data_IF_519438916802
#
_entry.id   IF_519438916802
#
_cell.length_a   1.000
_cell.length_b   1.000
_cell.length_c   1.000
_cell.angle_alpha   90.00
_cell.angle_beta   90.00
_cell.angle_gamma   90.00
#
_symmetry.space_group_name_H-M   'P 1'
#
loop_
_entity.id
_entity.type
_entity.pdbx_description
1 polymer ?
#
# COMPACT_ATOMS: atom_id res chain seq x y z
N UNK A 1 -9.79 -3.96 -33.34
CA UNK A 1 -11.11 -4.22 -32.53
C UNK A 1 -11.49 -3.13 -32.84
N UNK A 2 -13.24 -2.87 -32.95
CA UNK A 2 -13.87 -1.62 -33.68
C UNK A 2 -14.46 -0.36 -32.09
N UNK A 3 -13.77 0.31 -32.01
CA UNK A 3 -14.58 1.28 -30.92
C UNK A 3 -15.65 1.42 -30.65
N UNK A 4 -16.57 0.97 -31.86
CA UNK A 4 -17.65 0.97 -31.72
C UNK A 4 -18.63 0.28 -30.85
N UNK A 5 -17.96 -1.30 -30.97
CA UNK A 5 -18.12 -2.05 -29.89
C UNK A 5 -18.28 -2.06 -28.53
N UNK A 6 -16.83 -1.33 -28.40
CA UNK A 6 -16.14 -1.25 -27.10
C UNK A 6 -17.08 -0.37 -26.22
N UNK A 7 -18.00 0.48 -26.84
CA UNK A 7 -18.60 1.63 -26.19
C UNK A 7 -20.07 1.14 -26.42
N UNK A 8 -20.76 0.27 -27.06
CA UNK A 8 -21.69 -0.53 -26.97
C UNK A 8 -21.92 -1.20 -26.30
N UNK A 9 -20.94 -2.34 -25.78
CA UNK A 9 -20.49 -2.85 -24.66
C UNK A 9 -20.56 -2.19 -23.33
N UNK A 10 -20.08 -1.54 -22.90
CA UNK A 10 -19.94 -0.53 -22.10
C UNK A 10 -21.36 -0.21 -21.55
N UNK A 11 -21.91 -0.06 -22.68
CA UNK A 11 -23.47 0.99 -22.51
C UNK A 11 -24.37 0.06 -21.96
N UNK A 12 -24.52 -1.32 -22.28
CA UNK A 12 -25.43 -2.59 -22.14
C UNK A 12 -24.89 -2.88 -20.99
N UNK A 13 -23.89 -3.36 -20.44
CA UNK A 13 -23.42 -3.07 -19.09
C UNK A 13 -23.78 -2.19 -18.04
N UNK A 14 -23.64 -1.36 -18.10
CA UNK A 14 -24.08 0.07 -17.14
C UNK A 14 -25.95 0.11 -16.88
N UNK A 15 -26.63 -0.15 -18.22
CA UNK A 15 -28.10 -0.43 -18.08
C UNK A 15 -28.26 -1.62 -17.60
N UNK A 16 -27.79 -2.69 -17.48
CA UNK A 16 -28.00 -4.57 -17.21
C UNK A 16 -27.60 -4.37 -15.52
N UNK A 17 -26.30 -3.58 -15.17
CA UNK A 17 -26.10 -2.94 -13.72
C UNK A 17 -27.29 -2.55 -12.85
N UNK A 18 -27.44 -0.93 -13.81
CA UNK A 18 -28.79 -0.37 -12.75
C UNK A 18 -29.89 -1.58 -12.55
N UNK A 19 -30.45 -2.41 -13.70
CA UNK A 19 -31.69 -3.34 -13.25
C UNK A 19 -30.92 -3.89 -12.54
N UNK A 20 -29.96 -4.94 -12.06
CA UNK A 20 -29.63 -5.66 -10.98
C UNK A 20 -29.36 -4.82 -9.69
N UNK A 21 -29.46 -3.58 -10.12
CA UNK A 21 -29.30 -2.95 -8.76
C UNK A 21 -30.71 -2.56 -7.81
N UNK A 22 -31.45 -2.64 -8.91
CA UNK A 22 -33.28 -2.43 -8.53
C UNK A 22 -33.75 -3.93 -8.13
N UNK A 23 -33.24 -4.98 -8.26
CA UNK A 23 -33.97 -5.94 -8.07
C UNK A 23 -32.60 -6.83 -7.55
N UNK A 24 -32.49 -6.09 -6.23
CA UNK A 24 -31.14 -6.14 -5.27
C UNK A 24 -30.28 -7.51 -5.85
N UNK A 25 -29.66 -7.41 -6.80
CA UNK A 25 -29.04 -8.28 -7.27
C UNK A 25 -27.39 -7.51 -7.57
N UNK A 26 -26.47 -8.85 -7.31
CA UNK A 26 -24.97 -7.49 -7.42
C UNK A 26 -24.82 -7.53 -8.73
N UNK A 27 -24.32 -5.99 -9.14
CA UNK A 27 -23.69 -5.40 -10.42
C UNK A 27 -22.90 -6.45 -10.75
N UNK A 28 -23.06 -6.80 -12.33
CA UNK A 28 -21.70 -7.67 -13.26
C UNK A 28 -20.91 -6.43 -13.26
N UNK A 29 -20.25 -6.15 -11.98
CA UNK A 29 -19.29 -5.51 -12.00
C UNK A 29 -18.15 -6.47 -13.16
N UNK A 30 -16.85 -6.04 -13.67
CA UNK A 30 -15.39 -6.91 -13.64
C UNK A 30 -15.33 -7.37 -12.60
N UNK A 31 -15.28 -8.40 -12.06
CA UNK A 31 -15.18 -8.80 -10.56
C UNK A 31 -14.45 -8.18 -10.11
N UNK A 32 -15.33 -6.78 -9.20
CA UNK A 32 -14.42 -6.45 -8.31
C UNK A 32 -13.80 -7.30 -7.23
N UNK A 33 -12.64 -7.55 -7.49
CA UNK A 33 -11.50 -9.32 -6.74
C UNK A 33 -11.76 -8.63 -5.22
N UNK A 34 -12.25 -9.50 -4.69
CA UNK A 34 -12.57 -9.71 -3.17
C UNK A 34 -11.07 -9.40 -3.02
N UNK A 35 -10.25 -8.54 -2.95
CA UNK A 35 -9.27 -8.13 -2.18
C UNK A 35 -9.09 -7.69 -0.98
N UNK A 36 -8.21 -8.11 0.12
CA UNK A 36 -8.06 -8.74 1.60
C UNK A 36 -7.19 -6.90 1.54
N UNK A 37 -7.64 -6.32 2.29
CA UNK A 37 -6.58 -4.81 2.64
C UNK A 37 -6.39 -4.95 3.83
N UNK A 38 -5.01 -5.09 3.98
CA UNK A 38 -4.03 -4.93 5.34
C UNK A 38 -3.46 -3.96 5.02
N UNK A 39 -4.25 -3.04 6.16
CA UNK A 39 -3.67 -1.80 6.30
C UNK A 39 -2.36 -2.01 7.35
N UNK A 40 -1.22 -1.10 7.47
CA UNK A 40 -0.28 -0.93 8.54
C UNK A 40 -0.20 0.56 8.93
N UNK A 41 0.70 0.91 9.60
CA UNK A 41 1.44 2.51 10.12
C UNK A 41 2.64 2.84 9.99
N UNK A 42 3.10 3.26 9.06
CA UNK A 42 4.26 3.57 8.84
C UNK A 42 4.93 5.19 10.20
N UNK A 43 5.57 4.79 11.36
CA UNK A 43 5.86 5.13 12.49
C UNK A 43 6.93 5.99 12.31
N UNK A 44 7.98 5.60 11.65
CA UNK A 44 9.62 5.60 11.23
C UNK A 44 9.56 7.39 10.40
N UNK A 45 8.78 7.76 9.73
CA UNK A 45 9.07 8.74 9.28
C UNK A 45 8.45 9.53 9.60
N UNK A 46 7.24 9.64 10.56
CA UNK A 46 6.45 11.10 11.35
C UNK A 46 7.39 10.65 12.49
N UNK A 47 8.06 9.78 13.21
CA UNK A 47 9.55 10.06 14.25
C UNK A 47 10.31 10.87 14.17
N UNK A 48 10.94 10.29 12.94
CA UNK A 48 12.39 10.81 12.19
C UNK A 48 11.86 12.57 12.01
N UNK A 49 10.90 13.00 11.60
CA UNK A 49 10.52 14.38 11.55
C UNK A 49 10.09 15.36 13.07
N UNK A 50 9.46 14.57 14.19
CA UNK A 50 9.34 14.89 15.34
C UNK A 50 10.82 15.14 15.89
N UNK A 51 11.56 13.58 15.76
CA UNK A 51 12.94 14.28 16.31
C UNK A 51 13.51 15.54 15.93
N UNK A 52 14.17 15.09 14.49
CA UNK A 52 14.29 16.38 13.63
C UNK A 52 13.60 17.98 14.72
N UNK A 53 12.68 17.93 14.77
CA UNK A 53 11.76 18.74 15.06
C UNK A 53 12.29 19.68 16.64
N UNK A 54 12.42 18.60 17.22
CA UNK A 54 12.93 18.94 18.84
C UNK A 54 14.61 19.39 18.97
N UNK A 55 15.38 18.36 18.09
CA UNK A 55 16.66 18.67 17.55
C UNK A 55 16.89 20.10 17.34
N UNK A 56 15.88 20.51 16.20
CA UNK A 56 15.87 21.78 16.02
C UNK A 56 15.61 22.66 17.17
N UNK A 57 14.71 22.52 18.01
CA UNK A 57 13.84 23.15 19.13
C UNK A 57 15.13 23.18 19.92
N UNK A 58 15.40 22.25 20.16
CA UNK A 58 16.55 22.64 21.82
C UNK A 58 18.30 22.95 20.99
N UNK A 59 18.61 22.76 19.65
CA UNK A 59 20.17 23.49 19.29
C UNK A 59 20.03 24.47 19.08
N UNK A 60 19.07 25.17 18.54
CA UNK A 60 18.78 26.32 17.88
C UNK A 60 18.22 27.27 19.03
N UNK A 61 17.73 26.87 20.35
CA UNK A 61 16.83 27.87 20.89
C UNK A 61 17.34 29.10 21.65
N UNK A 62 18.65 29.20 21.41
CA UNK A 62 19.65 30.25 22.24
C UNK A 62 19.91 31.29 20.70
N UNK A 63 20.18 31.05 19.57
CA UNK A 63 21.00 31.53 18.39
C UNK A 63 19.99 32.10 17.77
N UNK A 64 18.36 31.52 17.79
CA UNK A 64 17.32 32.05 16.60
C UNK A 64 16.01 32.33 17.72
N UNK A 65 15.74 32.81 18.80
CA UNK A 65 15.09 32.58 19.28
C UNK A 65 13.52 34.44 19.15
N UNK A 66 14.48 34.58 18.63
CA UNK A 66 13.41 36.23 17.88
C UNK A 66 13.10 35.77 16.60
N UNK A 67 13.85 34.90 15.61
CA UNK A 67 13.55 34.83 14.13
C UNK A 67 12.14 34.41 14.10
N UNK A 68 11.20 34.74 13.33
CA UNK A 68 9.89 34.20 12.94
C UNK A 68 9.72 32.67 12.17
N UNK A 69 11.04 33.19 11.26
CA UNK A 69 11.08 31.69 10.30
C UNK A 69 11.21 30.58 10.99
N UNK A 70 12.10 30.45 12.42
CA UNK A 70 12.77 29.39 13.16
C UNK A 70 11.09 29.00 13.68
N UNK A 71 10.98 29.62 14.34
CA UNK A 71 9.55 29.05 15.08
C UNK A 71 8.54 28.45 13.97
N UNK A 72 8.31 29.16 12.51
CA UNK A 72 7.54 28.56 11.67
C UNK A 72 8.27 27.00 11.02
N UNK A 73 9.39 27.17 10.72
CA UNK A 73 10.49 25.62 10.54
C UNK A 73 9.71 24.69 11.64
N UNK A 74 10.29 24.83 12.37
CA UNK A 74 10.10 23.59 14.19
C UNK A 74 8.22 23.49 13.66
N UNK A 75 7.36 24.13 13.76
CA UNK A 75 5.61 23.61 14.05
C UNK A 75 5.70 23.10 12.15
N UNK A 76 6.40 23.79 11.53
CA UNK A 76 6.36 23.54 10.01
C UNK A 76 6.55 21.29 10.14
N UNK A 77 7.81 21.21 10.66
CA UNK A 77 8.43 19.76 10.83
C UNK A 77 7.15 18.99 11.77
N UNK A 78 6.90 19.70 13.04
CA UNK A 78 6.27 18.88 13.72
C UNK A 78 4.88 19.02 12.83
N UNK A 79 4.00 19.50 11.83
CA UNK A 79 2.83 19.39 11.82
C UNK A 79 3.14 18.47 10.06
N UNK A 80 4.51 18.54 9.96
CA UNK A 80 4.21 17.55 8.16
C UNK A 80 4.38 16.02 9.20
N UNK A 81 5.20 15.60 10.04
CA UNK A 81 5.09 14.48 10.61
C UNK A 81 3.65 14.42 11.02
N UNK A 82 2.77 14.98 11.85
CA UNK A 82 1.57 14.47 11.76
C UNK A 82 0.78 14.14 11.00
N UNK A 83 0.72 15.10 9.64
CA UNK A 83 0.21 14.79 8.31
C UNK A 83 1.08 13.44 7.86
N UNK A 84 2.15 12.74 7.94
CA UNK A 84 2.81 12.02 7.93
C UNK A 84 2.14 10.34 8.49
N UNK A 85 1.60 10.89 9.64
CA UNK A 85 0.82 9.78 10.82
C UNK A 85 -0.04 9.00 10.86
N UNK A 86 -0.65 10.52 9.82
CA UNK A 86 -2.09 10.23 9.98
C UNK A 86 -2.23 9.48 8.37
N UNK A 87 -1.47 9.69 7.67
CA UNK A 87 -1.48 8.44 6.27
C UNK A 87 -0.86 7.13 5.91
N UNK A 88 -2.02 6.13 5.96
CA UNK A 88 -1.86 4.95 6.64
C UNK A 88 -1.30 4.04 5.22
N UNK A 89 -0.29 3.17 5.35
CA UNK A 89 -0.17 2.70 4.23
C UNK A 89 -0.88 1.22 4.30
N UNK A 90 -1.01 0.80 3.44
CA UNK A 90 -2.17 -0.04 2.77
C UNK A 90 -1.44 -1.32 1.81
N UNK A 91 -1.82 -2.42 1.71
CA UNK A 91 -1.57 -3.60 0.69
C UNK A 91 -2.82 -4.55 0.70
N UNK A 92 -3.49 -4.44 -0.74
CA UNK A 92 -4.29 -5.33 -1.15
C UNK A 92 -3.74 -6.50 -2.00
N UNK A 93 -4.39 -7.52 -1.57
CA UNK A 93 -4.37 -8.89 -2.15
C UNK A 93 -5.37 -9.40 -2.43
N UNK A 94 -5.79 -9.29 -3.80
CA UNK A 94 -6.50 -9.60 -4.81
C UNK A 94 -6.22 -11.28 -4.87
N UNK A 95 -6.84 -11.85 -6.23
CA UNK A 95 -6.97 -13.34 -6.95
C UNK A 95 -5.40 -13.07 -7.70
N UNK A 96 -5.54 -12.23 -8.66
CA UNK A 96 -4.61 -12.43 -9.56
C UNK A 96 -3.46 -10.78 -9.74
N UNK A 97 -3.90 -10.09 -8.78
CA UNK A 97 -3.37 -8.71 -8.54
C UNK A 97 -2.89 -8.06 -7.30
N UNK A 98 -1.66 -8.14 -7.03
CA UNK A 98 -1.24 -7.11 -5.32
C UNK A 98 -1.47 -5.80 -5.79
N UNK A 99 -1.66 -4.94 -4.94
CA UNK A 99 -1.69 -3.08 -5.08
C UNK A 99 -1.19 -3.09 -3.54
N UNK A 100 0.11 -2.24 -3.57
CA UNK A 100 0.67 -1.73 -2.59
C UNK A 100 0.78 -0.26 -2.80
N UNK A 101 0.57 0.50 -1.12
CA UNK A 101 0.21 1.95 -1.20
C UNK A 101 2.01 2.80 -0.42
N UNK A 102 3.01 2.83 -0.54
CA UNK A 102 3.95 3.43 -0.25
C UNK A 102 3.71 5.22 -0.77
N UNK A 103 4.23 6.68 0.40
CA UNK A 103 4.45 7.50 0.47
C UNK A 103 3.60 8.15 -0.41
N UNK A 104 2.37 7.07 -0.53
CA UNK A 104 0.93 8.30 -1.47
C UNK A 104 0.88 7.51 -3.33
N UNK A 105 1.92 6.73 -3.57
CA UNK A 105 1.90 6.11 -4.96
C UNK A 105 1.29 4.62 -4.84
N UNK A 106 0.37 4.47 -5.11
CA UNK A 106 0.01 3.21 -5.52
C UNK A 106 0.24 2.58 -6.77
N UNK A 107 0.58 1.10 -6.21
CA UNK A 107 1.26 0.42 -6.99
C UNK A 107 0.86 -0.74 -7.21
N UNK A 108 0.39 -1.31 -8.47
CA UNK A 108 -0.45 -2.10 -8.57
C UNK A 108 0.48 -3.38 -9.67
N UNK A 109 0.96 -4.56 -9.13
CA UNK A 109 1.22 -5.73 -9.58
C UNK A 109 0.07 -6.33 -10.19
N UNK A 110 0.64 -7.23 -11.52
CA UNK A 110 -0.12 -8.44 -12.01
C UNK A 110 0.53 -10.04 -10.99
N UNK A 111 -0.28 -10.99 -11.08
CA UNK A 111 0.67 -12.30 -10.89
C UNK A 111 1.45 -12.44 -11.42
N UNK A 112 1.77 -11.92 -12.96
CA UNK A 112 2.63 -12.62 -13.73
C UNK A 112 3.92 -11.65 -13.65
N UNK A 113 4.26 -10.80 -13.16
CA UNK A 113 4.92 -9.87 -12.69
C UNK A 113 5.73 -10.20 -11.50
N UNK A 114 5.25 -11.26 -10.60
CA UNK A 114 5.85 -11.76 -9.72
C UNK A 114 6.44 -12.78 -10.02
N UNK A 115 7.80 -13.01 -9.72
CA UNK A 115 9.08 -13.79 -9.99
C UNK A 115 8.41 -14.41 -8.27
N UNK A 116 8.54 -14.61 -7.28
CA UNK A 116 9.06 -15.30 -5.98
C UNK A 116 8.25 -14.16 -4.52
N UNK A 117 7.65 -15.15 -3.91
CA UNK A 117 7.42 -14.83 -2.45
C UNK A 117 8.19 -15.16 -1.27
N UNK A 118 9.49 -14.40 -0.80
CA UNK A 118 9.78 -15.35 0.10
C UNK A 118 9.28 -14.24 1.89
N UNK A 119 8.98 -15.33 2.42
CA UNK A 119 8.70 -15.09 3.95
C UNK A 119 9.55 -15.35 5.22
N UNK A 120 9.79 -14.05 5.36
CA UNK A 120 11.24 -14.23 6.78
C UNK A 120 9.81 -13.96 8.19
N UNK A 121 10.70 -13.98 9.55
CA UNK A 121 10.07 -13.61 10.61
C UNK A 121 9.80 -12.40 10.47
N UNK A 122 8.64 -12.07 10.47
CA UNK A 122 8.81 -10.11 10.40
C UNK A 122 8.75 -9.79 9.44
N UNK A 123 8.86 -10.29 8.32
CA UNK A 123 9.23 -9.81 7.02
C UNK A 123 8.20 -10.52 5.89
N UNK A 124 7.93 -9.59 4.80
CA UNK A 124 7.78 -10.53 3.91
C UNK A 124 8.47 -9.49 2.21
N UNK A 125 9.31 -10.32 1.60
CA UNK A 125 9.82 -10.00 0.56
C UNK A 125 8.81 -10.67 -1.04
N UNK A 126 8.76 -9.77 -1.86
CA UNK A 126 8.20 -10.13 -2.86
C UNK A 126 8.92 -9.83 -4.08
N UNK A 127 9.75 -10.26 -4.95
CA UNK A 127 10.41 -9.85 -6.15
C UNK A 127 9.76 -10.17 -7.53
N UNK A 128 9.75 -9.02 -7.81
CA UNK A 128 9.71 -8.80 -9.33
C UNK A 128 10.32 -9.41 -10.68
N UNK A 129 9.24 -10.15 -11.57
CA UNK A 129 10.18 -10.59 -12.47
C UNK A 129 10.62 -9.69 -13.44
N UNK A 130 12.15 -9.58 -14.15
CA UNK A 130 12.35 -8.40 -14.95
C UNK A 130 13.01 -7.13 -14.52
N UNK A 131 12.45 -6.94 -13.31
CA UNK A 131 12.93 -5.16 -12.51
C UNK A 131 14.11 -6.36 -11.75
N UNK A 132 14.79 -5.38 -11.06
CA UNK A 132 15.37 -5.55 -9.72
C UNK A 132 14.70 -4.88 -8.78
N UNK A 133 13.49 -4.67 -8.79
CA UNK A 133 13.24 -4.17 -7.68
C UNK A 133 12.16 -5.32 -6.45
N UNK A 134 12.90 -5.47 -5.52
CA UNK A 134 12.42 -6.00 -4.36
C UNK A 134 11.77 -5.01 -3.12
N UNK A 135 10.19 -5.95 -3.12
CA UNK A 135 9.19 -4.99 -2.05
C UNK A 135 9.65 -6.23 -1.03
N UNK A 136 10.43 -4.84 -0.18
CA UNK A 136 10.38 -5.69 1.55
C UNK A 136 9.21 -5.34 2.47
N UNK A 137 7.84 -6.12 2.60
CA UNK A 137 7.27 -5.60 3.95
C UNK A 137 7.44 -5.88 5.20
N UNK A 138 8.44 -5.13 5.64
CA UNK A 138 8.71 -5.39 7.25
C UNK A 138 7.84 -5.29 8.80
N UNK A 139 7.21 -5.53 9.08
CA UNK A 139 6.84 -5.16 10.83
C UNK A 139 7.26 -4.49 11.27
N UNK A 140 8.49 -4.03 11.27
CA UNK A 140 9.22 -2.83 12.10
C UNK A 140 9.09 -1.35 11.12
N UNK A 141 9.09 -1.89 9.56
CA UNK A 141 8.94 0.04 9.22
C UNK A 141 7.39 0.12 9.27
N UNK A 142 6.67 -0.52 9.03
CA UNK A 142 5.03 -0.14 8.74
C UNK A 142 3.74 -1.21 9.35
N UNK A 143 4.45 -1.56 10.26
CA UNK A 143 3.45 -2.33 11.47
C UNK A 143 2.42 -3.43 10.88
N UNK A 144 2.57 -3.98 10.32
CA UNK A 144 1.44 -4.85 9.34
C UNK A 144 1.64 -6.03 10.12
N UNK A 145 0.45 -6.60 9.68
CA UNK A 145 -0.09 -7.61 10.30
C UNK A 145 0.60 -9.08 9.47
N UNK A 146 1.76 -9.30 9.35
CA UNK A 146 2.75 -10.16 8.61
C UNK A 146 1.83 -11.27 8.53
N UNK A 147 1.83 -12.33 10.24
CA UNK A 147 1.11 -13.80 10.35
C UNK A 147 -0.34 -13.69 9.03
N UNK A 148 -1.34 -13.11 9.21
CA UNK A 148 -2.69 -12.95 7.91
C UNK A 148 -1.76 -12.55 6.62
N UNK A 149 -0.88 -11.37 6.57
CA UNK A 149 -0.85 -11.33 5.40
C UNK A 149 0.19 -12.48 4.21
N UNK A 150 0.93 -13.38 5.35
CA UNK A 150 1.54 -14.30 4.81
C UNK A 150 1.07 -15.66 4.81
N UNK A 151 -0.08 -15.71 5.43
CA UNK A 151 -1.08 -16.56 5.01
C UNK A 151 -1.88 -16.28 3.69
N UNK A 152 -2.32 -15.07 3.24
CA UNK A 152 -2.98 -14.59 2.15
C UNK A 152 -1.99 -14.64 1.19
N UNK A 153 -1.14 -14.89 1.30
CA UNK A 153 -0.05 -14.33 -0.10
C UNK A 153 0.28 -16.11 -0.43
N UNK A 154 0.32 -17.01 0.45
CA UNK A 154 0.41 -18.32 0.44
C UNK A 154 -0.63 -18.50 -0.31
N UNK A 155 -2.22 -18.46 -0.14
CA UNK A 155 -3.07 -18.95 -0.93
C UNK A 155 -3.11 -17.69 -2.73
N UNK A 156 -2.77 -17.02 -2.42
CA UNK A 156 -1.94 -16.19 -3.49
C UNK A 156 -1.30 -16.97 -4.26
N UNK A 157 0.14 -17.37 -4.00
CA UNK A 157 0.85 -18.00 -4.55
C UNK A 157 0.82 -19.15 -4.85
N UNK A 158 0.17 -20.52 -4.95
CA UNK A 158 -0.92 -21.71 -4.67
C UNK A 158 -1.87 -21.42 -6.08
N UNK A 159 -2.45 -20.68 -5.68
CA UNK A 159 -3.22 -19.97 -7.10
C UNK A 159 -2.88 -19.52 -8.05
N UNK A 160 -1.20 -19.15 -8.01
CA UNK A 160 -0.84 -18.48 -9.47
C UNK A 160 0.53 -19.32 -9.78
N UNK A 161 0.82 -20.55 -9.11
CA UNK A 161 1.71 -21.22 -9.30
C UNK A 161 3.40 -19.80 -8.91
N UNK A 162 2.82 -19.55 -8.11
CA UNK A 162 4.60 -18.59 -7.67
C UNK A 162 5.35 -18.92 -6.90
N UNK A 163 6.35 -19.46 -6.95
CA UNK A 163 7.42 -19.70 -6.11
C UNK A 163 7.32 -18.84 -4.44
N UNK A 164 6.63 -19.88 -3.70
CA UNK A 164 7.05 -19.05 -2.08
C UNK A 164 7.82 -20.12 -1.46
N UNK A 165 8.36 -19.33 -0.73
CA UNK A 165 9.84 -19.56 0.30
C UNK A 165 9.65 -19.00 1.52
N UNK A 166 9.46 -20.43 2.71
CA UNK A 166 9.20 -19.89 3.69
C UNK A 166 10.50 -20.45 4.44
N UNK A 167 10.99 -19.08 4.77
CA UNK A 167 12.47 -18.81 5.24
C UNK A 167 12.23 -18.94 6.89
N UNK A 168 11.18 -19.28 7.27
CA UNK A 168 11.07 -19.17 8.48
C UNK A 168 11.74 -20.60 9.50
N UNK A 169 11.43 -21.63 8.81
CA UNK A 169 11.83 -22.50 9.59
C UNK A 169 13.14 -22.49 10.48
#
# INVERSE_FOLDING_TARGET
MSRKWERMVQKNSKQLNKQRRKTGQAPISTAQEQADIFKGRSWFLPALLVAVSFFFGIVSAGVYESDTFYWVTVIGYLLLGVLYFLRRPYIKVGKNKLSTRRLGVEKTFGADEIEAIAVQRGSVSIQMKGKRTRWVLSKFQHLYDIPALAARLKTFAEHNGIDYRDEAA
#
